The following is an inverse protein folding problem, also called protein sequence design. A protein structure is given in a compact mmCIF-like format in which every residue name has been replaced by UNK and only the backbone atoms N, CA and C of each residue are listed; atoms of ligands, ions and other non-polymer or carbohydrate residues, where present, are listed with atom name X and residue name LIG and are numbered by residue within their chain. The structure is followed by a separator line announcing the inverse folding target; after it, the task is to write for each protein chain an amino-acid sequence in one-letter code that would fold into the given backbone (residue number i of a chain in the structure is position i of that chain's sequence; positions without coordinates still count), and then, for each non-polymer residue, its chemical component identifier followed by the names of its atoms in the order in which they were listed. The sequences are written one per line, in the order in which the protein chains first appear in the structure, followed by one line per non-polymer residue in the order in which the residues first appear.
data_IF_197725138662
#
_entry.id   IF_197725138662
#
_cell.length_a   1.000
_cell.length_b   1.000
_cell.length_c   1.000
_cell.angle_alpha   90.00
_cell.angle_beta   90.00
_cell.angle_gamma   90.00
#
_symmetry.space_group_name_H-M   'P 1'
#
loop_
_entity.id
_entity.type
_entity.pdbx_description
1 polymer ?
#
# COMPACT_ATOMS: atom_id res chain seq x y z
N UNK A 1 31.06 1.80 -48.19
CA UNK A 1 29.64 1.68 -48.50
C UNK A 1 28.79 2.84 -47.95
N UNK A 2 27.96 3.08 -49.03
CA UNK A 2 27.39 4.22 -48.65
C UNK A 2 25.73 3.64 -47.66
N UNK A 3 25.93 3.69 -46.57
CA UNK A 3 24.79 3.68 -45.37
C UNK A 3 23.23 3.97 -46.12
N UNK A 4 22.92 3.54 -46.47
CA UNK A 4 21.44 4.07 -46.57
C UNK A 4 21.02 3.87 -45.15
N UNK A 5 20.03 4.49 -44.94
CA UNK A 5 19.25 4.44 -43.55
C UNK A 5 17.81 4.16 -43.85
N UNK A 6 17.74 2.70 -43.03
CA UNK A 6 16.73 2.02 -43.52
C UNK A 6 15.62 2.87 -43.06
N UNK A 7 14.62 2.83 -44.11
CA UNK A 7 12.87 3.46 -43.64
C UNK A 7 12.53 2.71 -42.31
N UNK A 8 12.24 3.15 -41.51
CA UNK A 8 11.23 2.75 -40.24
C UNK A 8 9.71 1.99 -40.56
N UNK A 9 9.02 2.86 -41.35
CA UNK A 9 7.92 1.59 -42.09
C UNK A 9 7.57 0.85 -42.89
N UNK A 10 9.10 0.76 -43.48
CA UNK A 10 9.72 -0.29 -44.65
C UNK A 10 10.31 -1.46 -43.84
N UNK A 11 10.97 -1.35 -42.80
CA UNK A 11 12.00 -2.18 -42.45
C UNK A 11 11.96 -2.01 -41.10
N UNK A 12 11.38 -2.22 -39.98
CA UNK A 12 11.28 -2.24 -38.49
C UNK A 12 12.06 -2.64 -37.71
N UNK A 13 12.53 -4.18 -38.18
CA UNK A 13 13.43 -4.49 -37.78
C UNK A 13 15.08 -4.31 -37.68
N UNK A 14 15.48 -3.86 -39.34
CA UNK A 14 16.74 -3.34 -39.71
C UNK A 14 16.94 -1.56 -39.27
N UNK A 15 16.04 -1.30 -38.87
CA UNK A 15 16.04 0.14 -38.44
C UNK A 15 16.21 0.19 -37.10
N UNK A 16 15.73 -0.99 -36.32
CA UNK A 16 15.63 -1.14 -34.79
C UNK A 16 17.56 -1.48 -34.62
N UNK A 17 17.78 -2.11 -35.43
CA UNK A 17 19.26 -2.91 -35.28
C UNK A 17 20.36 -1.91 -35.99
N UNK A 18 20.00 -0.75 -36.65
CA UNK A 18 21.00 0.43 -37.20
C UNK A 18 20.84 1.54 -36.16
N UNK A 19 19.65 1.89 -36.02
CA UNK A 19 19.37 2.61 -34.70
C UNK A 19 20.20 2.18 -33.61
N UNK A 20 20.26 1.30 -32.91
CA UNK A 20 21.19 0.73 -31.97
C UNK A 20 22.86 0.87 -31.82
N UNK A 21 22.98 0.55 -33.22
CA UNK A 21 24.96 0.63 -33.67
C UNK A 21 25.12 1.92 -33.82
N UNK A 22 24.31 2.73 -34.50
CA UNK A 22 24.79 3.88 -35.23
C UNK A 22 24.42 5.35 -33.82
N UNK A 23 23.35 5.18 -33.45
CA UNK A 23 23.06 5.97 -32.31
C UNK A 23 22.54 5.60 -31.16
N UNK A 24 23.21 4.96 -30.03
CA UNK A 24 23.28 4.39 -29.00
C UNK A 24 22.22 4.98 -28.09
N UNK A 25 22.92 6.09 -27.71
CA UNK A 25 22.59 7.34 -26.85
C UNK A 25 20.79 7.67 -26.42
N UNK A 26 20.62 7.63 -28.14
CA UNK A 26 18.71 7.92 -28.86
C UNK A 26 18.34 6.92 -28.21
N UNK A 27 18.54 5.65 -28.94
CA UNK A 27 18.25 4.41 -28.90
C UNK A 27 17.58 3.84 -27.33
N UNK A 28 18.59 3.70 -26.50
CA UNK A 28 18.76 3.40 -25.13
C UNK A 28 17.81 3.85 -23.99
N UNK A 29 18.02 5.46 -24.65
CA UNK A 29 17.43 6.43 -23.76
C UNK A 29 15.62 6.42 -23.82
N UNK A 30 15.11 6.02 -25.23
CA UNK A 30 14.02 5.76 -25.09
C UNK A 30 13.58 4.25 -24.74
N UNK A 31 14.18 3.00 -24.61
CA UNK A 31 14.05 1.97 -24.35
C UNK A 31 13.93 1.81 -22.45
N UNK A 32 14.69 2.79 -21.88
CA UNK A 32 14.95 3.04 -20.44
C UNK A 32 14.01 4.06 -19.98
N UNK A 33 13.55 5.12 -20.92
CA UNK A 33 12.69 5.65 -20.88
C UNK A 33 11.51 5.17 -20.58
N UNK A 34 11.12 4.24 -21.64
CA UNK A 34 9.85 3.45 -21.49
C UNK A 34 9.11 1.93 -20.63
N UNK A 35 10.70 1.41 -20.41
CA UNK A 35 10.79 0.71 -19.66
C UNK A 35 9.68 1.28 -17.94
N UNK A 36 10.14 2.49 -17.46
CA UNK A 36 9.26 2.75 -16.28
C UNK A 36 7.70 2.75 -16.20
N UNK A 37 7.06 3.64 -17.39
CA UNK A 37 5.37 3.76 -17.39
C UNK A 37 5.27 1.78 -17.64
N UNK A 38 6.02 1.72 -18.53
CA UNK A 38 5.56 -0.50 -18.31
C UNK A 38 5.68 -1.12 -17.32
N UNK A 39 6.59 -0.94 -16.13
CA UNK A 39 6.23 -1.31 -15.15
C UNK A 39 5.70 -0.60 -14.10
N UNK A 40 5.07 0.24 -14.29
CA UNK A 40 4.11 0.98 -13.46
C UNK A 40 3.02 0.18 -13.75
N UNK A 41 2.35 -0.20 -14.90
CA UNK A 41 1.42 -1.25 -15.33
C UNK A 41 1.25 -2.22 -15.05
N UNK A 42 2.14 -3.06 -14.97
CA UNK A 42 2.51 -4.46 -15.27
C UNK A 42 2.72 -4.79 -13.65
N UNK A 43 3.68 -4.30 -13.20
CA UNK A 43 3.86 -4.93 -11.59
C UNK A 43 2.90 -4.61 -10.74
N UNK A 44 2.61 -3.80 -10.38
CA UNK A 44 1.14 -3.82 -9.59
C UNK A 44 0.04 -5.21 -9.99
N UNK A 45 -0.37 -5.28 -11.37
CA UNK A 45 -1.03 -6.12 -11.54
C UNK A 45 -0.32 -8.26 -10.75
N UNK A 46 0.80 -7.79 -11.08
CA UNK A 46 1.39 -9.10 -10.60
C UNK A 46 1.37 -9.25 -9.28
N UNK A 47 2.26 -8.09 -8.97
CA UNK A 47 2.44 -8.16 -7.38
C UNK A 47 0.64 -8.60 -6.97
N UNK A 48 -0.24 -8.23 -7.10
CA UNK A 48 -1.65 -8.40 -6.62
C UNK A 48 -2.03 -9.98 -6.67
N UNK A 49 -1.43 -10.58 -7.64
CA UNK A 49 -1.51 -11.83 -7.64
C UNK A 49 -0.91 -12.51 -7.07
N UNK A 50 0.69 -11.98 -6.80
CA UNK A 50 1.19 -13.03 -5.96
C UNK A 50 0.96 -13.00 -3.88
N UNK A 51 -0.17 -12.42 -3.97
CA UNK A 51 -1.11 -12.12 -2.40
C UNK A 51 -0.43 -11.07 -2.31
N UNK A 52 0.09 -10.17 -2.21
CA UNK A 52 0.73 -8.70 -1.97
C UNK A 52 -0.97 -7.71 -2.20
N UNK A 53 -1.30 -8.02 -1.21
CA UNK A 53 -2.62 -7.02 -1.14
C UNK A 53 -2.44 -5.48 -0.34
N UNK A 54 -3.56 -4.74 -0.86
CA UNK A 54 -3.37 -3.44 -0.76
C UNK A 54 -3.59 -3.09 1.05
N UNK A 55 -2.31 -2.20 1.08
CA UNK A 55 -2.30 -2.14 2.89
C UNK A 55 -3.06 -1.20 3.30
N UNK A 56 -3.43 -1.85 4.55
CA UNK A 56 -4.41 -0.94 5.17
C UNK A 56 -3.98 0.96 5.44
N UNK A 57 -4.76 1.44 5.03
CA UNK A 57 -4.31 2.92 5.33
C UNK A 57 -4.21 3.22 7.01
N UNK A 58 -3.17 3.57 6.89
CA UNK A 58 -2.39 4.59 8.61
C UNK A 58 -3.22 5.74 8.78
N UNK A 59 -3.73 5.86 10.12
CA UNK A 59 -4.62 6.91 10.38
C UNK A 59 -4.07 7.83 10.91
N UNK A 60 -4.38 9.39 10.23
CA UNK A 60 -3.93 10.23 9.90
C UNK A 60 -4.36 10.85 10.93
N UNK A 61 -5.27 10.71 11.88
CA UNK A 61 -5.67 11.00 13.21
C UNK A 61 -5.72 10.54 14.53
N UNK A 62 -5.57 10.85 15.59
CA UNK A 62 -5.99 10.26 16.69
C UNK A 62 -7.16 9.48 16.29
N UNK A 63 -7.03 7.75 17.05
CA UNK A 63 -8.61 7.38 16.51
C UNK A 63 -9.33 7.43 18.11
N UNK A 64 -10.31 8.56 17.36
CA UNK A 64 -11.51 9.42 18.66
C UNK A 64 -12.55 7.79 17.99
N UNK A 65 -13.05 7.23 19.21
CA UNK A 65 -13.75 6.47 19.36
C UNK A 65 -15.25 6.86 19.26
N UNK A 66 -16.41 6.34 18.35
CA UNK A 66 -17.43 7.11 18.11
C UNK A 66 -18.78 6.75 18.96
N UNK A 67 -18.17 6.77 20.29
CA UNK A 67 -19.46 6.15 21.38
C UNK A 67 -20.04 7.61 22.43
N UNK A 68 -20.52 7.43 23.37
CA UNK A 68 -21.20 8.25 24.09
C UNK A 68 -19.63 8.49 25.05
N UNK A 69 -19.36 9.91 25.62
CA UNK A 69 -18.77 10.43 26.54
C UNK A 69 -19.13 9.03 27.85
N UNK A 70 -17.87 8.66 28.37
CA UNK A 70 -18.31 7.85 29.59
C UNK A 70 -18.39 8.97 30.81
N UNK A 71 -19.64 9.07 31.58
CA UNK A 71 -19.01 10.14 32.81
C UNK A 71 -18.08 10.08 34.17
N UNK A 72 -17.40 11.42 34.09
CA UNK A 72 -16.30 11.43 34.90
C UNK A 72 -16.61 11.10 36.56
N UNK A 73 -15.70 10.66 37.45
CA UNK A 73 -16.20 9.80 38.57
C UNK A 73 -16.64 11.25 39.85
N UNK A 74 -17.12 11.99 39.40
CA UNK A 74 -16.93 12.85 39.73
C UNK A 74 -18.58 13.32 39.58
N UNK A 75 -19.60 13.21 38.79
CA UNK A 75 -20.99 13.44 38.49
C UNK A 75 -21.49 11.92 39.16
N UNK A 76 -20.86 11.14 39.50
CA UNK A 76 -21.25 9.46 39.74
C UNK A 76 -20.95 9.36 41.73
N UNK A 77 -20.74 10.48 41.91
CA UNK A 77 -20.20 10.33 43.50
C UNK A 77 -21.75 10.03 44.75
N UNK A 78 -22.74 9.97 43.88
CA UNK A 78 -24.00 10.27 44.44
C UNK A 78 -24.75 8.79 44.47
N UNK A 79 -24.43 8.22 43.89
CA UNK A 79 -24.81 6.49 43.94
C UNK A 79 -24.15 5.87 44.19
N UNK A 80 -24.77 4.77 45.37
CA UNK A 80 -24.01 3.63 46.77
C UNK A 80 -23.15 2.44 45.31
N UNK A 81 -21.96 2.54 45.67
CA UNK A 81 -21.31 1.44 45.71
C UNK A 81 -21.12 -0.47 45.07
N UNK A 82 -21.76 0.00 43.84
CA UNK A 82 -21.23 -1.09 42.72
C UNK A 82 -20.70 -1.24 41.66
N UNK A 83 -20.14 0.33 41.13
CA UNK A 83 -19.53 0.13 39.80
C UNK A 83 -18.25 -0.02 39.67
N UNK A 84 -17.54 -0.46 40.35
CA UNK A 84 -15.86 -0.75 40.34
C UNK A 84 -15.82 -1.97 39.07
N UNK A 85 -16.31 -2.85 39.28
CA UNK A 85 -16.56 -3.83 38.59
C UNK A 85 -16.96 -3.71 37.03
N UNK A 86 -17.54 -3.16 36.04
CA UNK A 86 -18.31 -2.96 35.16
C UNK A 86 -17.20 -2.57 34.52
N UNK A 87 -16.00 -1.07 34.70
CA UNK A 87 -15.20 -0.28 33.98
C UNK A 87 -13.96 -1.32 34.39
N UNK A 88 -14.02 -2.11 35.18
CA UNK A 88 -12.45 -2.52 34.77
C UNK A 88 -12.96 -4.20 33.72
N UNK A 89 -13.84 -4.53 33.98
CA UNK A 89 -13.83 -5.74 32.71
C UNK A 89 -13.91 -5.13 31.15
N UNK A 90 -14.77 -3.76 31.29
CA UNK A 90 -15.28 -3.38 29.83
C UNK A 90 -13.36 -2.49 29.59
N UNK A 91 -12.66 -2.31 30.50
CA UNK A 91 -11.29 -1.42 29.93
C UNK A 91 -10.40 -2.43 29.45
N UNK A 92 -10.73 -3.50 29.90
CA UNK A 92 -9.55 -4.85 29.25
C UNK A 92 -10.04 -5.34 27.86
N UNK A 93 -11.14 -5.07 27.50
CA UNK A 93 -11.30 -5.38 25.65
C UNK A 93 -11.30 -4.32 25.00
N UNK A 94 -11.49 -3.19 25.30
CA UNK A 94 -11.09 -2.27 24.34
C UNK A 94 -10.08 -2.19 23.68
N UNK A 95 -8.67 -2.34 24.36
CA UNK A 95 -7.38 -1.71 24.14
C UNK A 95 -6.80 -2.20 22.66
N UNK A 96 -7.27 -3.48 22.46
CA UNK A 96 -6.30 -3.78 21.13
C UNK A 96 -6.86 -4.38 20.22
N UNK A 97 -7.81 -3.89 19.34
CA UNK A 97 -8.80 -4.87 18.46
C UNK A 97 -7.99 -5.67 17.15
N UNK A 98 -6.68 -4.97 16.87
CA UNK A 98 -5.59 -5.38 16.42
C UNK A 98 -4.85 -6.69 16.59
N UNK A 99 -4.89 -6.83 18.01
CA UNK A 99 -3.95 -8.02 18.50
C UNK A 99 -4.90 -9.29 18.74
N UNK A 100 -6.11 -9.20 18.83
CA UNK A 100 -7.11 -10.52 18.88
C UNK A 100 -6.96 -11.66 18.29
N UNK A 101 -6.45 -12.58 17.61
CA UNK A 101 -6.06 -12.88 16.71
C UNK A 101 -4.71 -13.76 17.62
N UNK A 102 -3.73 -13.13 17.86
CA UNK A 102 -2.88 -13.49 18.49
C UNK A 102 -2.76 -14.11 20.34
N UNK A 103 -3.25 -14.12 20.82
CA UNK A 103 -3.84 -14.18 22.36
C UNK A 103 -4.68 -15.80 22.30
N UNK A 104 -5.62 -15.97 21.35
CA UNK A 104 -5.98 -17.53 21.42
C UNK A 104 -5.12 -18.50 20.81
N UNK A 105 -3.66 -18.84 20.84
CA UNK A 105 -2.91 -19.80 20.40
C UNK A 105 -1.83 -20.04 21.51
N UNK A 106 -1.63 -19.63 22.66
CA UNK A 106 -0.93 -19.18 23.92
C UNK A 106 -1.28 -19.96 24.88
N UNK A 107 -2.81 -19.99 25.20
CA UNK A 107 -3.62 -20.58 26.67
C UNK A 107 -4.40 -22.30 25.61
#
# INVERSE_FOLDING_TARGET
MSSTIPRFFSQPFRYIRWAANEKPAIFFSLIVGSIGPVLVLTVPKIRHRLGDGPRPQIPLTYPIPSGPRKPLRMASMNRGNTFTSDIIVERRQSQWPYYKGWLRTIV
#
